data_IF_669689614021
#
_entry.id   IF_669689614021
#
_cell.length_a   1.000
_cell.length_b   1.000
_cell.length_c   1.000
_cell.angle_alpha   90.00
_cell.angle_beta   90.00
_cell.angle_gamma   90.00
#
_symmetry.space_group_name_H-M   'P 1'
#
loop_
_entity.id
_entity.type
_entity.pdbx_description
1 polymer ?
#
# COMPACT_ATOMS: atom_id res chain seq x y z
N UNK A 1 5.81 1.15 41.79
CA UNK A 1 4.94 1.34 40.25
C UNK A 1 5.87 0.99 39.12
N UNK A 2 6.46 0.08 38.93
CA UNK A 2 7.61 -0.24 37.88
C UNK A 2 7.05 -2.06 37.53
N UNK A 3 6.11 -2.19 38.48
CA UNK A 3 5.84 -3.41 38.28
C UNK A 3 4.65 -3.52 37.52
N UNK A 4 3.67 -2.58 37.75
CA UNK A 4 2.21 -2.68 37.19
C UNK A 4 2.45 -2.77 35.56
N UNK A 5 2.97 -1.92 35.26
CA UNK A 5 3.45 -1.72 33.26
C UNK A 5 3.60 -3.32 32.52
N UNK A 6 4.67 -3.64 33.73
CA UNK A 6 5.67 -5.47 33.24
C UNK A 6 4.69 -6.30 33.35
N UNK A 7 3.66 -6.09 33.65
CA UNK A 7 2.42 -7.51 33.99
C UNK A 7 1.57 -7.08 33.20
N UNK A 8 1.46 -5.83 32.28
CA UNK A 8 -0.26 -5.89 31.36
C UNK A 8 0.64 -6.06 29.81
N UNK A 9 1.17 -6.12 29.69
CA UNK A 9 1.86 -6.68 28.00
C UNK A 9 2.87 -8.01 28.28
N UNK A 10 2.20 -9.32 28.36
CA UNK A 10 2.94 -10.60 28.44
C UNK A 10 3.08 -11.01 26.59
N UNK A 11 3.08 -10.18 25.84
CA UNK A 11 3.12 -10.37 24.30
C UNK A 11 3.73 -9.38 23.68
N UNK A 12 4.89 -9.40 22.52
CA UNK A 12 5.53 -8.41 22.03
C UNK A 12 4.34 -7.83 20.41
N UNK A 13 3.29 -8.81 20.51
CA UNK A 13 1.87 -8.29 19.38
C UNK A 13 0.90 -6.80 19.81
N UNK A 14 0.81 -6.74 20.62
CA UNK A 14 0.35 -5.29 21.10
C UNK A 14 1.51 -3.89 20.57
N UNK A 15 1.88 -4.73 21.09
CA UNK A 15 3.61 -3.48 20.51
C UNK A 15 3.89 -2.96 19.06
N UNK A 16 3.55 -4.11 18.17
CA UNK A 16 4.02 -4.32 16.79
C UNK A 16 2.07 -3.50 16.38
N UNK A 17 0.91 -4.22 16.86
CA UNK A 17 -0.39 -3.49 16.55
C UNK A 17 -0.63 -2.16 16.69
N UNK A 18 0.33 -1.21 17.46
CA UNK A 18 0.57 -0.27 18.01
C UNK A 18 1.26 0.70 17.15
N UNK A 19 2.04 0.41 16.58
CA UNK A 19 2.88 0.87 15.59
C UNK A 19 2.43 0.67 14.06
N UNK A 20 1.53 -0.51 13.90
CA UNK A 20 0.94 -0.32 12.64
C UNK A 20 -0.32 0.56 12.79
N UNK A 21 -0.74 0.86 13.75
CA UNK A 21 -2.11 1.86 14.15
C UNK A 21 -1.24 3.46 14.02
N UNK A 22 0.25 3.67 14.20
CA UNK A 22 0.65 4.94 14.41
C UNK A 22 1.32 5.27 12.79
N UNK A 23 1.71 3.92 12.54
CA UNK A 23 1.58 3.82 11.11
C UNK A 23 1.17 4.83 10.34
N UNK A 24 -0.32 3.92 10.27
CA UNK A 24 -1.38 3.80 9.05
C UNK A 24 -1.78 5.03 9.66
N UNK A 25 -2.17 5.82 10.37
CA UNK A 25 -2.50 7.12 10.77
C UNK A 25 -1.96 8.22 10.53
N UNK A 26 -0.52 7.97 10.97
CA UNK A 26 0.63 9.28 9.86
C UNK A 26 0.62 9.31 8.51
N UNK A 27 0.31 8.08 7.83
CA UNK A 27 0.26 7.89 6.47
C UNK A 27 -0.58 8.54 5.59
N UNK A 28 -2.13 8.24 6.40
CA UNK A 28 -3.42 8.20 6.38
C UNK A 28 -3.43 10.38 5.87
N UNK A 29 -2.47 11.05 6.92
CA UNK A 29 -2.09 12.60 7.14
C UNK A 29 -1.22 12.95 6.12
N UNK A 30 -0.58 11.98 5.92
CA UNK A 30 1.01 12.75 5.24
C UNK A 30 0.10 12.57 3.99
N UNK A 31 -0.26 11.53 3.26
CA UNK A 31 -1.00 11.26 2.40
C UNK A 31 -2.19 12.27 1.60
N UNK A 32 -3.49 12.17 2.90
CA UNK A 32 -4.17 13.36 2.68
C UNK A 32 -3.62 14.99 2.54
N UNK A 33 -2.56 15.62 2.91
CA UNK A 33 -1.96 16.40 2.93
C UNK A 33 -1.00 16.98 1.49
N UNK A 34 -0.31 15.97 0.98
CA UNK A 34 0.11 15.27 -0.17
C UNK A 34 -0.55 15.57 -1.35
N UNK A 35 -2.03 14.58 -1.22
CA UNK A 35 -2.98 15.04 -2.15
C UNK A 35 -3.82 16.56 -2.47
N UNK A 36 -3.99 16.92 -1.47
CA UNK A 36 -4.04 18.32 -1.18
C UNK A 36 -3.14 19.39 -2.11
N UNK A 37 -2.19 19.38 -1.58
CA UNK A 37 -0.97 20.35 -2.01
C UNK A 37 -0.93 19.78 -3.59
N UNK A 38 -0.85 18.78 -3.87
CA UNK A 38 -0.03 18.44 -5.25
C UNK A 38 -1.83 18.90 -6.19
N UNK A 39 -3.31 18.65 -5.81
CA UNK A 39 -4.22 19.51 -6.34
C UNK A 39 -4.43 20.89 -6.35
N UNK A 40 -3.72 21.53 -5.30
CA UNK A 40 -3.64 23.07 -5.17
C UNK A 40 -2.55 23.79 -6.30
N UNK A 41 -1.43 23.01 -6.15
CA UNK A 41 -0.33 23.15 -6.95
C UNK A 41 -0.30 22.77 -8.69
N UNK A 42 -0.90 21.88 -8.79
CA UNK A 42 -1.25 21.16 -10.52
C UNK A 42 -2.31 21.95 -10.81
N UNK A 43 -3.64 22.13 -9.92
CA UNK A 43 -4.84 22.98 -10.71
C UNK A 43 -4.44 24.32 -11.45
N UNK A 44 -3.78 25.30 -11.31
CA UNK A 44 -3.29 26.04 -12.54
C UNK A 44 -2.88 25.95 -13.76
N UNK A 45 -2.20 24.89 -13.22
CA UNK A 45 -1.13 24.10 -14.72
C UNK A 45 -2.42 22.95 -15.66
N UNK A 46 -3.83 22.51 -14.70
CA UNK A 46 -4.56 21.83 -15.36
C UNK A 46 -6.13 22.40 -15.84
N UNK A 47 -5.99 23.67 -15.59
CA UNK A 47 -6.94 24.65 -15.79
C UNK A 47 -6.97 25.61 -17.31
N UNK A 48 -5.14 25.34 -17.71
CA UNK A 48 -4.75 25.47 -19.11
C UNK A 48 -5.37 24.68 -20.22
N UNK A 49 -5.60 23.73 -19.78
CA UNK A 49 -6.00 22.38 -20.29
C UNK A 49 -7.29 21.57 -20.42
N UNK A 50 -8.08 22.13 -19.37
CA UNK A 50 -9.77 21.91 -19.31
C UNK A 50 -9.34 20.40 -18.39
N UNK A 51 -8.58 19.75 -18.02
CA UNK A 51 -8.19 18.76 -17.11
C UNK A 51 -7.97 18.40 -15.53
N UNK A 52 -8.82 19.69 -15.29
CA UNK A 52 -8.89 19.91 -13.66
C UNK A 52 -9.54 18.97 -13.05
N UNK A 53 -9.17 18.14 -12.44
CA UNK A 53 -9.99 17.05 -11.44
C UNK A 53 -11.36 17.89 -10.95
N UNK A 54 -12.36 16.99 -11.35
CA UNK A 54 -13.63 17.72 -10.38
C UNK A 54 -14.34 17.36 -9.40
N UNK A 55 -14.29 18.15 -8.27
CA UNK A 55 -14.91 17.88 -7.00
C UNK A 55 -15.62 17.38 -6.48
N UNK A 56 -17.08 17.71 -7.84
CA UNK A 56 -18.09 16.93 -7.89
C UNK A 56 -18.57 15.47 -8.23
N UNK A 57 -17.18 14.80 -8.75
CA UNK A 57 -17.48 13.58 -9.61
C UNK A 57 -16.96 12.68 -8.35
N UNK A 58 -17.82 11.62 -7.81
CA UNK A 58 -17.25 10.68 -7.02
C UNK A 58 -15.98 9.94 -7.85
N UNK A 59 -15.56 9.51 -8.97
CA UNK A 59 -14.42 9.02 -9.21
C UNK A 59 -13.11 9.63 -8.45
N UNK A 60 -13.33 11.59 -8.80
CA UNK A 60 -12.12 11.89 -7.87
C UNK A 60 -12.26 11.67 -6.90
N UNK A 61 -13.32 11.43 -5.45
CA UNK A 61 -12.89 11.10 -4.09
C UNK A 61 -12.89 9.59 -3.99
N UNK A 62 -13.33 8.78 -5.05
CA UNK A 62 -12.53 7.51 -5.11
C UNK A 62 -11.05 7.32 -5.61
N UNK A 63 -10.71 7.95 -6.43
CA UNK A 63 -9.00 8.19 -6.60
C UNK A 63 -7.99 8.72 -5.58
N UNK A 64 -8.66 9.17 -4.73
CA UNK A 64 -7.85 10.16 -3.78
C UNK A 64 -8.04 9.13 -2.38
N UNK A 65 -9.06 8.56 -2.65
CA UNK A 65 -9.58 7.76 -0.94
C UNK A 65 -8.36 6.34 -1.51
N UNK A 66 -8.50 6.26 -2.60
CA UNK A 66 -8.16 4.65 -2.85
C UNK A 66 -6.56 4.51 -3.29
N UNK A 67 -5.84 5.78 -3.21
CA UNK A 67 -4.45 6.68 -3.63
C UNK A 67 -3.94 6.39 -1.66
N UNK A 68 -4.82 6.87 -0.90
CA UNK A 68 -4.10 7.40 1.13
C UNK A 68 -4.40 5.31 1.30
N UNK A 69 -5.63 4.85 0.37
CA UNK A 69 -5.57 3.49 0.78
C UNK A 69 -4.28 2.52 0.69
N UNK A 70 -3.74 2.92 -0.77
CA UNK A 70 -2.61 1.74 -1.20
C UNK A 70 -1.58 2.33 -0.86
N UNK A 71 -0.94 3.66 -0.23
CA UNK A 71 -0.43 4.16 0.54
C UNK A 71 -0.21 3.67 2.24
N UNK A 72 -1.26 3.18 2.54
CA UNK A 72 -1.30 2.82 3.85
C UNK A 72 -0.77 1.29 3.91
N UNK A 73 -1.39 0.61 3.03
CA UNK A 73 -1.04 -0.53 2.98
C UNK A 73 0.03 -1.02 2.07
N UNK A 74 0.64 -0.68 1.15
CA UNK A 74 1.95 -0.48 1.28
C UNK A 74 2.91 -0.29 2.53
N UNK A 75 2.73 0.87 3.61
CA UNK A 75 3.53 0.99 4.52
C UNK A 75 3.22 -0.11 4.96
N UNK A 76 2.01 -0.49 5.49
CA UNK A 76 1.84 -2.17 6.41
C UNK A 76 2.30 -3.14 5.91
N UNK A 77 2.80 -3.38 4.58
CA UNK A 77 3.45 -4.62 4.18
C UNK A 77 5.05 -4.25 4.43
N UNK A 78 5.31 -3.13 4.01
CA UNK A 78 6.98 -2.69 4.24
C UNK A 78 6.99 -3.16 5.92
N UNK A 79 5.98 -2.66 6.75
CA UNK A 79 6.41 -2.93 8.31
C UNK A 79 6.44 -4.30 8.60
N UNK A 80 5.20 -5.28 7.95
CA UNK A 80 5.30 -6.73 8.31
C UNK A 80 6.52 -7.09 8.06
N UNK A 81 6.91 -7.24 6.56
CA UNK A 81 8.61 -7.81 5.95
C UNK A 81 9.27 -7.17 6.90
N UNK A 82 9.37 -6.09 7.18
CA UNK A 82 10.62 -5.53 7.95
C UNK A 82 10.46 -6.01 9.57
N UNK A 83 9.31 -6.47 9.99
CA UNK A 83 9.38 -7.34 11.90
C UNK A 83 10.05 -9.03 11.20
N UNK A 84 9.88 -9.06 10.28
CA UNK A 84 10.17 -10.75 9.78
C UNK A 84 11.54 -10.59 9.33
N UNK A 85 12.02 -10.16 8.35
CA UNK A 85 13.89 -9.91 8.07
C UNK A 85 14.28 -9.21 9.53
N UNK A 86 13.82 -8.34 10.70
CA UNK A 86 14.53 -8.09 11.42
C UNK A 86 15.86 -7.07 11.01
N UNK A 87 15.05 -6.14 9.72
CA UNK A 87 16.27 -5.63 9.56
C UNK A 87 16.03 -4.40 8.55
N UNK A 88 15.81 -2.75 8.45
CA UNK A 88 15.46 -1.73 8.02
C UNK A 88 15.74 -1.63 6.83
N UNK A 89 17.12 -1.79 6.50
CA UNK A 89 17.64 -2.39 5.17
C UNK A 89 17.27 -3.43 4.18
N UNK A 90 17.23 -4.63 5.17
CA UNK A 90 16.28 -5.34 4.14
C UNK A 90 14.46 -5.23 4.10
N UNK A 91 13.92 -4.66 4.16
CA UNK A 91 12.48 -4.47 4.62
C UNK A 91 12.29 -3.26 3.49
N UNK A 92 13.47 -2.21 3.34
CA UNK A 92 13.30 -1.58 2.27
C UNK A 92 13.52 -1.78 0.80
N UNK A 93 14.57 -2.98 0.29
CA UNK A 93 15.17 -3.36 -0.44
C UNK A 93 13.52 -4.37 -0.82
N UNK A 94 13.21 -5.02 0.08
CA UNK A 94 12.21 -6.07 -0.22
C UNK A 94 11.25 -5.21 -0.71
N UNK A 95 10.31 -4.06 -0.23
CA UNK A 95 9.30 -3.80 -0.06
C UNK A 95 9.54 -2.95 -1.62
N UNK A 96 10.19 -2.11 -2.16
CA UNK A 96 10.65 -1.41 -3.21
C UNK A 96 11.12 -2.53 -4.41
N UNK A 97 11.23 -3.45 -4.24
CA UNK A 97 11.76 -4.67 -5.42
C UNK A 97 10.29 -5.27 -5.62
N UNK A 98 9.75 -5.72 -4.63
CA UNK A 98 7.99 -6.27 -4.61
C UNK A 98 7.07 -5.61 -5.47
N UNK A 99 6.88 -4.25 -4.76
CA UNK A 99 5.91 -2.90 -5.46
C UNK A 99 6.83 -2.61 -6.84
N UNK A 100 7.52 -2.01 -6.79
CA UNK A 100 8.18 -1.39 -7.69
C UNK A 100 8.56 -1.99 -9.05
N UNK A 101 9.79 -3.17 -8.91
CA UNK A 101 10.63 -3.33 -9.58
C UNK A 101 10.23 -4.58 -10.38
N UNK A 102 9.51 -5.62 -9.26
CA UNK A 102 8.95 -6.46 -9.56
C UNK A 102 8.11 -6.63 -10.99
N UNK A 103 6.95 -5.81 -10.57
CA UNK A 103 5.85 -5.31 -11.98
C UNK A 103 7.09 -4.96 -13.08
N UNK A 104 7.73 -3.88 -12.99
CA UNK A 104 8.65 -3.33 -13.96
C UNK A 104 9.65 -4.13 -14.76
N UNK A 105 9.78 -5.31 -14.14
CA UNK A 105 10.88 -5.96 -15.21
C UNK A 105 10.09 -7.26 -15.70
N UNK A 106 8.99 -7.65 -15.04
CA UNK A 106 7.81 -8.83 -15.30
C UNK A 106 6.89 -8.36 -16.61
N UNK A 107 7.08 -7.01 -16.97
CA UNK A 107 6.08 -6.10 -17.65
C UNK A 107 6.50 -6.61 -19.32
N UNK A 108 8.43 -6.61 -19.42
CA UNK A 108 8.68 -7.02 -20.28
C UNK A 108 8.80 -8.33 -21.04
N UNK A 109 7.85 -9.45 -20.32
CA UNK A 109 7.66 -11.00 -20.43
C UNK A 109 6.13 -10.70 -21.11
N UNK A 110 6.11 -11.53 -22.17
CA UNK A 110 5.28 -11.64 -22.77
C UNK A 110 4.47 -12.94 -22.60
N UNK A 111 4.54 -13.58 -21.40
CA UNK A 111 4.13 -15.11 -21.25
C UNK A 111 2.82 -14.58 -20.89
N UNK A 112 1.82 -15.11 -20.97
CA UNK A 112 0.32 -14.93 -20.36
C UNK A 112 -0.10 -15.55 -19.32
N UNK A 113 0.51 -16.80 -18.71
CA UNK A 113 0.76 -16.49 -16.83
C UNK A 113 1.47 -15.95 -16.61
N UNK A 114 2.54 -14.75 -16.76
CA UNK A 114 3.30 -14.18 -16.13
C UNK A 114 2.76 -12.70 -16.02
N UNK A 115 2.18 -12.18 -17.10
CA UNK A 115 0.85 -11.30 -17.01
C UNK A 115 -0.27 -10.99 -16.26
N UNK A 116 -0.64 -12.30 -15.75
CA UNK A 116 -1.75 -12.89 -14.65
C UNK A 116 -1.32 -12.98 -13.53
N UNK A 117 -0.13 -13.03 -13.30
CA UNK A 117 0.56 -13.08 -12.04
C UNK A 117 0.96 -11.54 -11.83
N UNK A 118 1.55 -10.65 -13.01
CA UNK A 118 1.67 -9.28 -12.58
C UNK A 118 0.22 -8.05 -12.29
N UNK A 119 -1.04 -9.42 -13.09
CA UNK A 119 -2.50 -8.44 -12.53
C UNK A 119 -2.54 -8.72 -11.01
N UNK A 120 -2.00 -9.23 -10.31
CA UNK A 120 -2.32 -9.19 -9.25
C UNK A 120 -1.21 -8.54 -8.32
N UNK A 121 -0.12 -7.73 -8.95
CA UNK A 121 1.10 -7.11 -7.49
C UNK A 121 0.19 -5.76 -7.54
N UNK A 122 0.85 -5.79 -6.37
CA UNK A 122 0.04 -4.38 -5.30
C UNK A 122 -0.27 -3.38 -6.49
N UNK A 123 0.88 -2.73 -6.86
CA UNK A 123 1.07 -1.56 -8.14
C UNK A 123 0.08 -1.75 -9.12
N UNK A 124 0.39 -3.08 -10.08
CA UNK A 124 -0.80 -3.28 -11.09
C UNK A 124 -2.28 -2.97 -10.72
N UNK A 125 -2.56 -4.06 -9.40
CA UNK A 125 -3.48 -3.93 -8.75
C UNK A 125 -4.29 -2.73 -8.34
N UNK A 126 -3.46 -1.82 -7.89
CA UNK A 126 -4.21 -0.60 -7.35
C UNK A 126 -5.03 0.20 -9.11
N UNK A 127 -4.50 -0.19 -10.02
CA UNK A 127 -4.86 0.60 -10.94
C UNK A 127 -6.60 0.21 -11.03
N UNK A 128 -6.90 -0.97 -10.79
CA UNK A 128 -8.73 -1.26 -10.80
C UNK A 128 -9.37 -0.44 -10.13
N UNK A 129 -8.93 0.55 -9.43
CA UNK A 129 -9.94 1.58 -8.78
C UNK A 129 -9.15 2.98 -8.41
N UNK A 130 -7.70 3.09 -9.07
CA UNK A 130 -7.21 4.53 -9.38
C UNK A 130 -7.58 4.61 -10.52
N UNK A 131 -8.21 4.39 -11.71
CA UNK A 131 -9.04 4.63 -12.50
C UNK A 131 -7.71 5.05 -13.70
N UNK A 132 -6.20 4.38 -14.02
CA UNK A 132 -5.52 4.69 -14.83
C UNK A 132 -5.72 4.73 -16.06
N UNK A 133 -5.37 5.51 -16.99
CA UNK A 133 -5.68 5.00 -18.66
C UNK A 133 -4.29 4.02 -19.03
N UNK A 134 -4.95 3.81 -20.19
CA UNK A 134 -3.91 2.54 -20.91
C UNK A 134 -2.24 3.14 -20.85
N UNK A 135 -1.67 4.56 -20.69
CA UNK A 135 -0.72 4.64 -20.42
C UNK A 135 -0.10 4.70 -19.02
N UNK A 136 -0.28 4.16 -18.10
CA UNK A 136 -0.59 3.87 -16.96
C UNK A 136 0.82 2.92 -16.32
N UNK A 137 1.42 3.19 -15.45
CA UNK A 137 2.22 1.96 -15.00
C UNK A 137 1.49 0.94 -14.40
N UNK A 138 -0.22 1.18 -14.29
CA UNK A 138 -1.16 0.26 -13.40
C UNK A 138 -2.33 -0.38 -14.19
N UNK A 139 -2.26 0.10 -16.09
CA UNK A 139 -2.85 -0.41 -16.70
C UNK A 139 -3.42 -1.99 -17.01
N UNK A 140 -2.18 -2.83 -16.42
CA UNK A 140 -2.24 -4.35 -16.38
C UNK A 140 -3.70 -4.73 -15.30
N UNK A 141 -4.21 -3.64 -14.32
CA UNK A 141 -4.82 -4.24 -13.58
C UNK A 141 -6.55 -4.09 -14.10
N UNK A 142 -6.51 -3.34 -15.54
CA UNK A 142 -7.77 -2.68 -16.15
C UNK A 142 -9.19 -4.05 -16.13
N UNK A 143 -8.63 -5.58 -16.15
CA UNK A 143 -9.41 -7.02 -16.03
C UNK A 143 -10.04 -7.18 -14.83
N UNK A 144 -9.71 -6.32 -13.72
CA UNK A 144 -9.74 -6.42 -12.75
C UNK A 144 -10.98 -5.63 -11.94
N UNK A 145 -11.81 -6.38 -11.54
CA UNK A 145 -13.11 -5.84 -10.52
C UNK A 145 -12.84 -4.66 -9.51
N UNK A 146 -13.05 -3.44 -9.25
CA UNK A 146 -12.09 -2.59 -8.29
C UNK A 146 -12.48 -3.38 -6.53
N UNK A 147 -13.17 -4.38 -6.83
CA UNK A 147 -13.44 -5.11 -5.35
C UNK A 147 -12.30 -5.95 -5.58
N UNK A 148 -11.67 -6.33 -5.96
CA UNK A 148 -10.82 -7.25 -6.29
C UNK A 148 -9.58 -6.94 -6.02
N UNK A 149 -8.76 -5.94 -6.57
CA UNK A 149 -7.81 -4.90 -6.38
C UNK A 149 -7.44 -4.43 -4.61
N UNK A 150 -9.11 -3.96 -4.46
CA UNK A 150 -9.16 -3.55 -3.02
C UNK A 150 -8.41 -5.06 -2.00
N UNK A 151 -9.23 -6.20 -2.21
CA UNK A 151 -8.85 -7.58 -1.86
C UNK A 151 -7.38 -7.42 -2.05
N UNK A 152 -6.92 -7.14 -3.12
CA UNK A 152 -5.77 -8.22 -3.28
C UNK A 152 -4.53 -7.18 -2.38
N UNK A 153 -4.54 -5.96 -2.31
CA UNK A 153 -3.70 -4.77 -1.34
C UNK A 153 -3.74 -5.08 -0.23
N UNK A 154 -5.15 -5.57 0.19
CA UNK A 154 -5.38 -5.84 1.58
C UNK A 154 -4.66 -7.48 1.89
N UNK A 155 -4.84 -8.33 1.37
CA UNK A 155 -4.13 -9.11 1.78
C UNK A 155 -2.35 -9.01 1.62
N UNK A 156 -2.26 -8.03 0.58
CA UNK A 156 -0.75 -8.15 0.90
C UNK A 156 -0.11 -7.27 2.02
N UNK A 157 -1.31 -6.25 2.55
CA UNK A 157 -0.73 -5.23 3.89
C UNK A 157 -1.17 -7.04 5.38
N UNK A 158 -1.92 -7.40 5.20
CA UNK A 158 -2.26 -8.12 6.18
C UNK A 158 -1.01 -9.57 6.40
N UNK A 159 -0.82 -9.97 5.11
CA UNK A 159 0.16 -11.34 5.25
C UNK A 159 0.91 -11.34 5.91
N UNK A 160 2.08 -10.44 5.74
CA UNK A 160 3.63 -9.92 6.45
C UNK A 160 2.99 -9.74 7.58
N UNK A 161 1.92 -8.93 7.99
CA UNK A 161 1.81 -8.73 9.38
C UNK A 161 1.68 -9.81 10.32
N UNK A 162 0.71 -10.48 10.09
CA UNK A 162 0.29 -11.67 10.48
C UNK A 162 1.13 -12.35 10.59
N UNK A 163 1.90 -12.97 9.55
CA UNK A 163 3.67 -13.78 9.46
C UNK A 163 4.49 -13.54 10.43
N UNK A 164 4.40 -11.78 10.74
CA UNK A 164 5.54 -11.27 11.55
C UNK A 164 4.86 -11.43 12.74
N UNK A 165 3.75 -11.25 13.47
CA UNK A 165 2.82 -11.49 14.51
C UNK A 165 3.37 -12.30 15.27
N UNK A 166 3.00 -13.90 13.82
CA UNK A 166 3.32 -15.04 14.60
C UNK A 166 4.62 -15.70 14.79
N UNK A 167 5.40 -15.22 13.90
CA UNK A 167 6.72 -15.46 14.12
C UNK A 167 7.54 -14.85 15.78
N UNK A 168 6.88 -13.56 15.74
CA UNK A 168 7.03 -12.89 16.80
C UNK A 168 6.73 -14.04 18.06
N UNK A 169 5.50 -14.18 18.19
CA UNK A 169 4.75 -15.32 19.33
C UNK A 169 5.37 -16.66 19.36
N UNK A 170 5.58 -17.20 18.49
CA UNK A 170 6.47 -18.45 18.43
C UNK A 170 7.72 -18.47 19.01
N UNK A 171 8.39 -17.22 19.24
CA UNK A 171 9.85 -17.11 19.43
C UNK A 171 9.91 -16.70 20.68
N UNK A 172 9.57 -16.33 21.22
CA UNK A 172 8.97 -15.72 22.62
C UNK A 172 8.12 -16.95 23.77
N UNK A 173 8.11 -18.10 23.42
CA UNK A 173 7.50 -18.76 23.77
C UNK A 173 8.68 -20.22 24.00
#
# INVERSE_FOLDING_TARGET
>A
MIRSTLAAVPTRVPVLAAKAIVLAVLTVVIATVSIALAYVVTMPLLADLDLVPALDQARTWQVFGGTVYFLVAAGLFALGVGTLLRSSTGAITVALTVLLLLPGVLSFISLNWVQTVVDYLPLPASGAFLGGGEDSLSSAGEELSAVTGLLVIAAYAVVPLVAGAVVLRHRDA
#
